data_IF_862887250063
#
_entry.id   IF_862887250063
#
_cell.length_a   1.000
_cell.length_b   1.000
_cell.length_c   1.000
_cell.angle_alpha   90.00
_cell.angle_beta   90.00
_cell.angle_gamma   90.00
#
_symmetry.space_group_name_H-M   'P 1'
#
loop_
_entity.id
_entity.type
_entity.pdbx_description
1 polymer ?
#
# COMPACT_ATOMS: atom_id res chain seq x y z
N UNK A 1 26.54 -18.99 11.54
CA UNK A 1 25.57 -19.27 10.36
C UNK A 1 24.38 -19.47 11.38
N UNK A 2 23.84 -18.57 11.66
CA UNK A 2 22.82 -19.00 12.72
C UNK A 2 21.04 -18.95 11.26
N UNK A 3 20.82 -20.59 11.70
CA UNK A 3 19.76 -20.85 10.86
C UNK A 3 18.33 -19.90 11.54
N UNK A 4 17.71 -19.50 10.79
CA UNK A 4 16.45 -18.51 11.22
C UNK A 4 15.60 -19.66 11.57
N UNK A 5 15.25 -19.63 13.21
CA UNK A 5 14.19 -20.14 13.43
C UNK A 5 13.11 -19.03 13.20
N UNK A 6 12.14 -19.84 12.27
CA UNK A 6 10.66 -19.17 11.94
C UNK A 6 10.47 -18.81 13.32
N UNK A 7 9.86 -17.86 14.16
CA UNK A 7 8.97 -17.33 14.95
C UNK A 7 7.55 -18.00 15.17
N UNK A 8 7.13 -18.88 16.45
CA UNK A 8 6.56 -20.04 16.90
C UNK A 8 5.12 -19.19 16.88
N UNK A 9 4.30 -19.92 15.68
CA UNK A 9 2.75 -19.79 15.36
C UNK A 9 1.83 -19.22 16.58
N UNK A 10 2.22 -19.07 17.70
CA UNK A 10 1.67 -19.30 19.50
C UNK A 10 1.65 -17.16 19.70
N UNK A 11 2.84 -16.50 18.47
CA UNK A 11 2.48 -14.98 19.27
C UNK A 11 1.94 -14.38 17.79
N UNK A 12 1.53 -15.23 17.12
CA UNK A 12 1.19 -14.10 16.19
C UNK A 12 -0.44 -13.79 15.96
N UNK A 13 -0.79 -12.20 15.85
CA UNK A 13 -2.43 -11.81 15.95
C UNK A 13 -2.62 -11.96 14.32
N UNK A 14 -3.39 -12.69 13.73
CA UNK A 14 -3.86 -12.56 12.49
C UNK A 14 -4.98 -11.92 12.67
N UNK A 15 -5.16 -10.51 11.23
CA UNK A 15 -6.11 -9.20 11.95
C UNK A 15 -7.24 -9.17 10.19
N UNK A 16 -6.30 -9.04 8.89
CA UNK A 16 -7.01 -8.64 7.85
C UNK A 16 -7.01 -10.43 7.26
N UNK A 17 -8.23 -10.90 7.12
CA UNK A 17 -7.68 -11.81 6.13
C UNK A 17 -7.45 -11.36 4.05
N UNK A 18 -6.62 -12.01 4.01
CA UNK A 18 -6.25 -11.22 2.17
C UNK A 18 -7.51 -12.20 1.33
N UNK A 19 -8.15 -13.35 1.54
CA UNK A 19 -8.61 -14.11 0.91
C UNK A 19 -8.18 -15.22 0.08
N UNK A 20 -7.00 -15.59 0.03
CA UNK A 20 -6.06 -16.31 -0.37
C UNK A 20 -5.28 -16.96 0.38
N UNK A 21 -5.75 -17.69 1.43
CA UNK A 21 -5.34 -18.56 2.93
C UNK A 21 -4.75 -17.29 3.84
N UNK A 22 -3.72 -16.00 3.15
CA UNK A 22 -2.80 -15.09 3.45
C UNK A 22 -3.65 -14.15 4.85
N UNK A 23 -2.77 -13.74 5.90
CA UNK A 23 -3.06 -12.83 6.82
C UNK A 23 -2.19 -12.17 6.83
N UNK A 24 -3.22 -10.70 6.96
CA UNK A 24 -2.13 -9.50 7.91
C UNK A 24 -2.42 -9.52 8.78
N UNK A 25 -1.42 -8.86 9.99
CA UNK A 25 -1.47 -9.22 11.36
C UNK A 25 -0.46 -8.53 12.33
N UNK A 26 0.17 -9.01 13.04
CA UNK A 26 1.14 -8.83 14.30
C UNK A 26 1.85 -9.51 14.15
N UNK A 27 3.38 -9.65 14.03
CA UNK A 27 4.52 -10.19 14.59
C UNK A 27 4.92 -10.11 15.90
N UNK A 28 5.31 -11.59 16.74
CA UNK A 28 5.73 -11.09 17.78
C UNK A 28 6.70 -9.70 18.56
N UNK A 29 6.94 -9.14 17.81
CA UNK A 29 8.18 -8.47 17.68
C UNK A 29 7.61 -7.19 17.39
N UNK A 30 6.14 -7.02 17.17
CA UNK A 30 5.22 -5.85 17.36
C UNK A 30 5.01 -5.67 16.01
N UNK A 31 5.85 -5.78 14.69
CA UNK A 31 6.03 -5.15 13.21
C UNK A 31 4.26 -5.84 12.69
N UNK A 32 3.97 -5.19 11.59
CA UNK A 32 3.38 -5.64 10.91
C UNK A 32 3.29 -6.70 9.59
N UNK A 33 3.00 -8.18 9.98
CA UNK A 33 3.20 -9.20 8.75
C UNK A 33 2.54 -9.42 8.39
N UNK A 34 2.68 -10.00 6.90
CA UNK A 34 1.93 -11.18 6.13
C UNK A 34 2.39 -12.68 6.07
N UNK A 35 1.39 -13.43 6.65
CA UNK A 35 1.55 -15.28 6.52
C UNK A 35 0.45 -15.42 6.16
N UNK A 36 0.78 -16.82 5.75
CA UNK A 36 -0.47 -18.04 5.58
C UNK A 36 -0.52 -18.73 6.99
N UNK A 37 -1.49 -18.98 7.51
CA UNK A 37 -2.14 -19.46 8.68
C UNK A 37 -0.72 -20.76 9.47
N UNK A 38 -0.50 -21.53 8.25
CA UNK A 38 0.43 -22.72 8.57
C UNK A 38 1.75 -23.00 7.56
N UNK A 39 2.67 -21.82 6.75
CA UNK A 39 3.54 -22.16 6.23
C UNK A 39 4.38 -20.76 6.21
N UNK A 40 4.77 -19.84 6.83
CA UNK A 40 6.04 -18.80 6.85
C UNK A 40 5.15 -17.38 7.15
N UNK A 41 6.68 -16.41 7.29
CA UNK A 41 5.91 -14.95 7.94
C UNK A 41 7.02 -14.10 7.40
N UNK A 42 6.55 -13.26 6.77
CA UNK A 42 7.64 -12.04 6.46
C UNK A 42 7.18 -10.73 7.18
N UNK A 43 7.75 -10.16 7.70
CA UNK A 43 7.52 -8.63 7.82
C UNK A 43 6.82 -8.02 6.60
N UNK A 44 6.03 -7.10 6.36
CA UNK A 44 5.50 -6.65 5.39
C UNK A 44 6.61 -5.25 5.32
N UNK A 45 8.02 -4.87 5.55
CA UNK A 45 8.99 -4.01 5.27
C UNK A 45 10.05 -4.80 4.86
N UNK A 46 9.93 -6.28 5.53
CA UNK A 46 11.16 -7.23 4.64
C UNK A 46 10.73 -7.84 3.51
N UNK A 47 9.79 -8.13 3.21
CA UNK A 47 8.72 -8.65 2.35
C UNK A 47 9.08 -7.03 1.03
N UNK A 48 9.18 -5.76 1.51
CA UNK A 48 9.07 -4.42 0.59
C UNK A 48 7.38 -4.69 0.15
N UNK A 49 6.70 -4.90 0.98
CA UNK A 49 5.12 -4.52 1.08
C UNK A 49 4.82 -5.52 -0.40
N UNK A 50 5.45 -6.37 -1.20
CA UNK A 50 4.84 -7.26 -2.22
C UNK A 50 3.77 -7.78 -1.38
N UNK A 51 3.46 -7.99 -0.45
CA UNK A 51 2.12 -8.91 -0.23
C UNK A 51 1.22 -7.93 -0.03
N UNK A 52 1.24 -7.19 0.13
CA UNK A 52 0.09 -5.88 -0.03
C UNK A 52 -0.35 -5.91 -1.50
N UNK A 53 -0.03 -6.38 -2.54
CA UNK A 53 -0.08 -5.64 -3.60
C UNK A 53 -1.59 -6.20 -4.31
N UNK A 54 -1.90 -7.52 -3.65
CA UNK A 54 -2.98 -7.95 -4.30
C UNK A 54 -4.70 -7.60 -3.71
N UNK A 55 -4.34 -6.67 -2.66
CA UNK A 55 -5.59 -5.42 -2.52
C UNK A 55 -5.63 -4.35 -3.13
N UNK A 56 -5.04 -3.88 -3.70
CA UNK A 56 -5.18 -3.42 -5.56
C UNK A 56 -6.21 -3.36 -6.66
N UNK A 57 -6.13 -5.27 -6.69
CA UNK A 57 -7.28 -5.51 -7.19
C UNK A 57 -8.41 -4.97 -6.74
N UNK A 58 -8.91 -4.38 -5.58
CA UNK A 58 -9.94 -3.98 -4.84
C UNK A 58 -10.14 -2.57 -4.58
N UNK A 59 -11.41 -1.68 -4.70
CA UNK A 59 -10.95 -0.21 -4.37
C UNK A 59 -10.60 -0.07 -3.44
N UNK A 60 -9.63 1.77 -3.74
CA UNK A 60 -9.00 1.96 -2.41
C UNK A 60 -9.70 2.08 -0.91
N UNK A 61 -10.72 2.67 -1.23
CA UNK A 61 -12.21 3.47 -0.37
C UNK A 61 -12.56 1.81 1.01
N UNK A 62 -12.45 0.00 0.19
CA UNK A 62 -12.90 -0.73 0.84
C UNK A 62 -11.57 -1.29 1.22
N UNK A 63 -10.70 -0.96 1.34
CA UNK A 63 -9.57 -1.61 1.43
C UNK A 63 -8.91 -0.50 2.73
N UNK A 64 -9.04 1.07 2.84
CA UNK A 64 -8.59 1.72 3.12
C UNK A 64 -9.55 1.58 4.71
N UNK A 65 -11.03 1.44 4.20
CA UNK A 65 -12.22 1.28 5.44
C UNK A 65 -11.67 0.01 6.59
N UNK A 66 -11.61 -1.06 5.65
CA UNK A 66 -11.02 -2.38 6.36
C UNK A 66 -9.78 -2.36 7.43
N UNK A 67 -8.72 -1.40 6.78
CA UNK A 67 -7.33 -1.55 7.25
C UNK A 67 -7.80 -0.33 8.92
N UNK A 68 -8.44 0.96 8.45
CA UNK A 68 -8.66 1.69 9.11
C UNK A 68 -9.75 1.18 10.52
N UNK A 69 -10.59 0.11 10.24
CA UNK A 69 -11.38 -0.61 11.51
C UNK A 69 -10.53 -1.37 12.09
N UNK A 70 -9.70 -1.95 11.29
CA UNK A 70 -8.30 -3.05 11.64
C UNK A 70 -7.36 -2.35 12.60
N UNK A 71 -7.38 -1.14 12.76
CA UNK A 71 -5.97 -0.04 13.06
C UNK A 71 -5.85 -0.39 14.41
N UNK A 72 -6.91 -0.44 15.33
CA UNK A 72 -6.41 -0.42 16.65
C UNK A 72 -5.79 -1.96 16.74
N UNK A 73 -6.31 -2.64 16.54
CA UNK A 73 -5.20 -4.01 16.43
C UNK A 73 -3.94 -4.20 15.61
N UNK A 74 -3.38 -3.31 14.55
CA UNK A 74 -2.40 -3.36 14.00
C UNK A 74 -1.59 -2.18 14.04
N UNK A 75 -1.52 -1.15 15.30
CA UNK A 75 -0.92 0.90 14.86
C UNK A 75 0.37 -0.09 16.04
N UNK A 76 0.51 -1.43 16.29
CA UNK A 76 1.95 -1.62 17.24
C UNK A 76 3.00 -1.58 15.84
N UNK A 77 2.73 -1.67 14.92
CA UNK A 77 3.59 -2.50 13.60
C UNK A 77 4.83 -2.00 13.00
N UNK A 78 5.11 -0.55 13.33
CA UNK A 78 6.23 0.07 12.02
C UNK A 78 5.92 1.06 10.98
N UNK A 79 4.51 0.75 10.58
CA UNK A 79 3.37 1.47 10.01
C UNK A 79 2.34 2.74 10.85
N UNK A 80 2.35 3.89 11.20
CA UNK A 80 1.90 4.95 11.53
C UNK A 80 0.49 4.91 11.15
N UNK A 81 -0.10 4.80 10.34
CA UNK A 81 -1.41 4.63 9.99
C UNK A 81 -1.62 3.66 8.70
N UNK A 82 -3.09 3.67 8.50
CA UNK A 82 -3.91 2.79 7.68
C UNK A 82 -3.36 3.93 6.23
N UNK A 83 -3.38 5.24 6.14
CA UNK A 83 -2.58 5.87 4.68
C UNK A 83 -1.33 5.54 4.66
N UNK A 84 -0.40 5.65 5.49
CA UNK A 84 0.79 5.09 5.32
C UNK A 84 0.89 4.06 4.66
N UNK A 85 0.25 2.62 5.13
CA UNK A 85 0.19 1.20 4.32
C UNK A 85 -0.02 1.10 3.60
N UNK A 86 -0.98 2.12 2.72
CA UNK A 86 -1.70 2.46 1.64
C UNK A 86 -0.32 2.60 0.80
N UNK A 87 0.30 4.07 0.97
CA UNK A 87 1.24 4.69 0.20
C UNK A 87 2.87 3.85 -0.41
N UNK A 88 3.17 2.90 0.92
CA UNK A 88 4.37 2.13 0.96
C UNK A 88 4.12 1.16 -0.11
N UNK A 89 2.34 0.39 0.19
CA UNK A 89 2.12 -0.05 -0.67
C UNK A 89 1.79 0.17 -2.35
N UNK A 90 1.36 1.01 -2.39
CA UNK A 90 1.44 1.85 -3.87
C UNK A 90 2.94 2.27 -4.67
N UNK A 91 3.53 2.54 -3.46
CA UNK A 91 5.05 2.93 -4.00
C UNK A 91 5.60 1.82 -4.86
N UNK A 92 5.84 0.85 -3.45
CA UNK A 92 6.44 -0.59 -3.63
C UNK A 92 6.12 -1.40 -5.03
N UNK A 93 4.62 -1.22 -5.24
CA UNK A 93 4.16 -1.71 -6.60
C UNK A 93 4.74 -0.82 -7.61
N UNK A 94 4.54 0.18 -7.63
CA UNK A 94 4.56 1.33 -9.29
C UNK A 94 6.51 0.86 -9.34
N UNK A 95 7.40 0.96 -7.95
CA UNK A 95 8.67 0.79 -8.18
C UNK A 95 9.11 -0.50 -8.05
N UNK A 96 7.96 -1.43 -8.78
CA UNK A 96 8.16 -2.89 -9.02
C UNK A 96 9.01 -3.67 -10.53
N UNK A 97 8.74 -2.32 -11.74
CA UNK A 97 8.68 -2.38 -12.83
C UNK A 97 7.70 -3.74 -13.27
N UNK A 98 6.71 -4.37 -12.63
CA UNK A 98 5.76 -5.26 -13.08
C UNK A 98 5.02 -4.48 -13.67
N UNK A 99 4.39 -4.80 -14.77
CA UNK A 99 3.15 -3.76 -15.53
C UNK A 99 1.85 -3.85 -14.67
N UNK A 100 1.92 -5.33 -14.81
CA UNK A 100 0.40 -5.50 -14.03
C UNK A 100 0.26 -4.97 -12.54
N UNK A 101 0.99 -4.74 -11.72
CA UNK A 101 1.21 -3.86 -10.56
C UNK A 101 0.94 -2.53 -10.68
N UNK A 102 1.95 -1.78 -11.25
CA UNK A 102 2.11 -0.37 -11.96
C UNK A 102 1.02 0.00 -12.47
N UNK A 103 -0.04 -0.87 -13.28
CA UNK A 103 -0.91 -0.45 -13.57
C UNK A 103 -2.32 0.10 -12.57
N UNK A 104 -2.24 -1.52 -11.48
CA UNK A 104 -3.15 -1.17 -10.43
C UNK A 104 -3.08 -0.10 -9.65
N UNK A 105 -1.23 0.83 -9.24
CA UNK A 105 -1.39 1.31 -8.63
C UNK A 105 -2.13 2.83 -8.91
N UNK A 106 -2.01 2.90 -10.24
CA UNK A 106 -2.58 4.05 -10.27
C UNK A 106 -3.77 4.38 -10.19
N UNK A 107 -4.94 3.79 -10.08
CA UNK A 107 -6.43 4.60 -9.86
C UNK A 107 -6.15 4.57 -8.47
N UNK A 108 -5.50 4.15 -7.45
CA UNK A 108 -5.55 4.26 -6.45
C UNK A 108 -4.34 5.62 -6.15
N UNK A 109 -3.35 6.11 -6.77
CA UNK A 109 -2.87 7.17 -6.67
C UNK A 109 -3.99 8.51 -6.91
N UNK A 110 -4.54 8.07 -8.42
CA UNK A 110 -5.32 9.14 -8.51
C UNK A 110 -6.38 9.50 -7.67
N UNK A 111 -7.40 8.72 -6.25
CA UNK A 111 -8.05 8.41 -5.30
C UNK A 111 -7.49 8.81 -4.51
N UNK A 112 -6.14 8.71 -3.74
CA UNK A 112 -5.47 9.04 -3.06
C UNK A 112 -5.13 10.68 -3.15
N UNK A 113 -5.18 11.28 -4.70
CA UNK A 113 -4.46 12.80 -4.93
C UNK A 113 -6.20 13.57 -4.52
N UNK A 114 -7.38 12.79 -4.63
CA UNK A 114 -8.64 14.09 -3.82
C UNK A 114 -8.77 13.77 -2.41
N UNK A 115 -8.18 13.03 -1.77
CA UNK A 115 -7.88 13.04 -0.05
C UNK A 115 -6.90 13.40 0.45
N UNK A 116 -7.46 14.15 1.88
CA UNK A 116 -6.25 14.58 2.51
C UNK A 116 -5.76 14.17 3.27
N UNK A 117 -5.61 12.94 4.02
CA UNK A 117 -5.34 11.93 4.90
C UNK A 117 -3.86 11.37 4.13
N UNK A 118 -3.76 11.62 2.74
CA UNK A 118 -2.37 10.86 2.33
C UNK A 118 -1.45 12.04 2.45
N UNK A 119 0.18 11.49 2.16
CA UNK A 119 0.98 12.65 1.81
C UNK A 119 0.88 13.05 0.68
N UNK A 120 1.03 14.39 0.34
CA UNK A 120 0.92 15.07 -0.50
C UNK A 120 2.20 15.14 -1.74
N UNK A 121 3.16 15.25 -1.48
CA UNK A 121 4.53 15.53 -1.65
C UNK A 121 4.77 13.93 -2.42
N UNK A 122 4.37 12.76 -1.63
CA UNK A 122 4.59 11.59 -2.19
C UNK A 122 3.60 11.32 -3.52
N UNK A 123 2.26 11.86 -3.30
CA UNK A 123 1.39 11.72 -4.61
C UNK A 123 1.85 12.22 -5.63
N UNK A 124 2.20 13.55 -5.52
CA UNK A 124 2.69 14.68 -6.30
C UNK A 124 4.42 13.78 -6.99
N UNK A 125 4.94 13.68 -6.78
CA UNK A 125 6.12 13.01 -6.87
C UNK A 125 5.62 11.10 -8.15
N UNK A 126 4.89 10.41 -7.23
CA UNK A 126 4.17 9.80 -7.77
C UNK A 126 3.82 9.89 -9.12
N UNK A 127 2.83 10.57 -9.15
CA UNK A 127 2.04 11.32 -9.89
C UNK A 127 2.89 11.54 -11.49
N UNK A 128 3.72 12.53 -11.13
CA UNK A 128 4.78 13.19 -12.13
C UNK A 128 5.29 11.71 -12.75
N UNK A 129 5.99 10.56 -12.39
CA UNK A 129 6.70 9.68 -12.25
C UNK A 129 5.15 8.93 -13.40
N UNK A 130 4.18 8.94 -12.80
CA UNK A 130 3.18 8.19 -13.64
C UNK A 130 3.34 9.01 -15.11
N UNK A 131 3.04 9.91 -15.10
CA UNK A 131 2.91 11.18 -16.37
C UNK A 131 3.49 10.17 -17.33
N UNK A 132 5.02 10.39 -17.29
CA UNK A 132 5.65 10.15 -18.11
C UNK A 132 6.67 8.82 -18.68
N UNK A 133 5.53 7.68 -18.34
CA UNK A 133 5.39 6.37 -18.13
C UNK A 133 4.85 5.87 -19.45
N UNK A 134 6.18 4.95 -19.69
CA UNK A 134 5.61 4.00 -21.13
C UNK A 134 4.30 3.03 -21.07
N UNK A 135 5.10 2.29 -19.33
CA UNK A 135 3.60 1.41 -18.98
C UNK A 135 2.33 1.59 -18.81
N UNK A 136 1.95 2.73 -19.17
CA UNK A 136 0.46 3.74 -18.92
C UNK A 136 0.29 3.73 -20.01
N UNK A 137 -1.21 3.52 -20.53
CA UNK A 137 -1.83 3.42 -22.26
C UNK A 137 -2.14 4.81 -22.39
N UNK A 138 -2.52 6.04 -22.97
CA UNK A 138 -2.84 6.93 -23.00
C UNK A 138 -4.09 7.44 -22.25
N UNK A 139 -4.88 6.68 -22.13
CA UNK A 139 -6.52 6.87 -21.01
C UNK A 139 -5.90 7.27 -19.57
N UNK A 140 -4.98 5.85 -19.16
CA UNK A 140 -4.43 6.34 -18.05
C UNK A 140 -3.47 7.44 -17.62
N UNK A 141 -2.78 7.89 -18.74
CA UNK A 141 -2.06 8.59 -18.43
C UNK A 141 -2.44 10.12 -18.66
N UNK A 142 -3.98 10.58 -19.55
CA UNK A 142 -4.55 11.38 -19.60
C UNK A 142 -5.39 11.39 -17.54
N UNK A 143 -5.45 10.02 -17.28
CA UNK A 143 -6.51 10.97 -15.46
C UNK A 143 -5.09 10.75 -14.65
N UNK A 144 -4.09 10.73 -14.86
CA UNK A 144 -3.07 10.82 -13.99
C UNK A 144 -2.86 12.27 -14.27
N UNK A 145 -2.71 13.04 -15.56
CA UNK A 145 -2.03 14.50 -15.52
C UNK A 145 -3.23 15.70 -15.53
N UNK A 146 -4.72 15.25 -14.97
CA UNK A 146 -5.90 15.15 -14.97
C UNK A 146 -5.45 15.43 -13.22
N UNK A 147 -5.25 14.30 -12.76
CA UNK A 147 -5.12 14.21 -11.48
C UNK A 147 -4.09 15.00 -10.65
N UNK A 148 -2.56 15.02 -11.31
CA UNK A 148 -1.21 15.84 -10.96
C UNK A 148 -1.87 17.38 -11.10
N UNK A 149 -2.79 18.00 -12.28
CA UNK A 149 -3.52 19.38 -11.90
C UNK A 149 -4.05 19.49 -11.19
N UNK A 150 -5.00 19.00 -11.14
CA UNK A 150 -5.90 19.37 -9.52
C UNK A 150 -4.91 19.22 -8.59
N UNK A 151 -4.27 18.77 -7.77
CA UNK A 151 -3.23 18.63 -7.00
C UNK A 151 -2.44 19.72 -6.56
N UNK A 152 -2.10 20.40 -7.91
CA UNK A 152 -1.15 21.60 -8.04
C UNK A 152 -2.01 22.26 -8.06
N UNK A 153 -3.37 23.04 -8.26
CA UNK A 153 -4.41 24.37 -7.77
C UNK A 153 -4.69 24.05 -6.65
N UNK A 154 -4.87 23.01 -6.14
CA UNK A 154 -5.40 23.12 -4.29
C UNK A 154 -3.91 23.53 -3.73
N UNK A 155 -2.89 23.58 -4.01
CA UNK A 155 -1.63 23.46 -3.10
C UNK A 155 -1.79 25.46 -3.64
N UNK A 156 -1.85 25.83 -4.76
CA UNK A 156 -1.65 27.30 -4.94
C UNK A 156 -2.95 28.61 -4.36
N UNK A 157 -4.10 27.78 -3.97
CA UNK A 157 -4.97 28.34 -3.40
C UNK A 157 -4.46 29.09 -2.08
N UNK A 158 -3.86 28.86 -1.20
CA UNK A 158 -3.37 28.86 0.01
C UNK A 158 -2.03 30.25 0.34
N UNK A 159 -1.93 30.93 -0.62
CA UNK A 159 -1.08 32.28 -0.73
C UNK A 159 -1.52 33.43 0.16
#
# INVERSE_FOLDING_TARGET
MNTGRGVEMTEWTPVVYRGDGAWIGIMPDGRIGVGVELEGRATLEGSGFVPMWPFMERELSVCLGEFSRAWESLNGGGVSTPAKLIELTVGSAWNSGRPYWMQLAVPWVIEMAQQSNFDREFIQNLLGEMVDSEVLDPELRDHVQRASSYLNDRHGDGG
#
